data_IF_075418383335
#
_entry.id   IF_075418383335
#
_cell.length_a   1.000
_cell.length_b   1.000
_cell.length_c   1.000
_cell.angle_alpha   90.00
_cell.angle_beta   90.00
_cell.angle_gamma   90.00
#
_symmetry.space_group_name_H-M   'P 1'
#
loop_
_entity.id
_entity.type
_entity.pdbx_description
1 polymer ?
#
# COMPACT_ATOMS: atom_id res chain seq x y z
N UNK A 1 -21.32 -21.10 -4.38
CA UNK A 1 -20.30 -21.69 -3.15
C UNK A 1 -21.18 -22.50 -2.30
N UNK A 2 -22.24 -22.57 -1.56
CA UNK A 2 -22.92 -22.96 -0.94
C UNK A 2 -23.37 -24.91 -1.22
N UNK A 3 -23.08 -25.05 -2.55
CA UNK A 3 -23.30 -26.18 -3.05
C UNK A 3 -22.41 -27.46 -2.27
N UNK A 4 -21.25 -27.14 -2.36
CA UNK A 4 -20.14 -27.93 -1.93
C UNK A 4 -20.06 -28.39 -0.24
N UNK A 5 -21.01 -27.52 0.03
CA UNK A 5 -21.11 -28.05 1.73
C UNK A 5 -22.36 -28.70 1.92
N UNK A 6 -23.10 -28.74 0.97
CA UNK A 6 -24.27 -29.57 1.12
C UNK A 6 -23.94 -30.90 1.15
N UNK A 7 -23.18 -31.06 -0.09
CA UNK A 7 -23.12 -32.37 -0.71
C UNK A 7 -22.09 -33.47 -0.10
N UNK A 8 -21.27 -32.64 0.83
CA UNK A 8 -19.81 -33.35 1.89
C UNK A 8 -20.56 -33.51 3.09
N UNK A 9 -21.81 -33.05 3.45
CA UNK A 9 -22.48 -33.47 4.66
C UNK A 9 -23.41 -34.32 4.21
N UNK A 10 -24.06 -34.13 3.30
CA UNK A 10 -25.07 -35.41 2.89
C UNK A 10 -23.72 -36.84 2.81
N UNK A 11 -22.59 -36.74 1.93
CA UNK A 11 -21.88 -37.76 1.77
C UNK A 11 -21.57 -38.25 3.47
N UNK A 12 -21.40 -37.26 4.41
CA UNK A 12 -21.13 -38.30 6.05
C UNK A 12 -22.51 -38.20 6.07
N UNK A 13 -23.32 -38.04 6.62
CA UNK A 13 -24.19 -38.74 6.84
C UNK A 13 -25.08 -40.07 6.17
N UNK A 14 -24.80 -40.12 4.94
CA UNK A 14 -25.00 -41.16 3.95
C UNK A 14 -23.94 -42.30 3.91
N UNK A 15 -22.91 -41.71 4.67
CA UNK A 15 -21.79 -42.51 5.06
C UNK A 15 -22.38 -43.46 6.24
N UNK A 16 -22.32 -42.39 7.13
CA UNK A 16 -22.77 -43.33 8.29
C UNK A 16 -23.88 -43.91 8.56
N UNK A 17 -25.43 -43.30 7.77
CA UNK A 17 -26.02 -44.67 7.91
C UNK A 17 -25.79 -45.79 7.43
N UNK A 18 -25.19 -45.83 6.23
CA UNK A 18 -24.50 -47.17 5.33
C UNK A 18 -24.01 -47.60 5.95
N UNK A 19 -22.96 -47.42 7.18
CA UNK A 19 -22.31 -48.09 8.33
C UNK A 19 -22.92 -48.74 8.52
N UNK A 20 -23.78 -48.24 9.97
CA UNK A 20 -24.93 -48.41 10.87
C UNK A 20 -25.77 -50.15 10.35
N UNK A 21 -26.23 -49.31 9.10
CA UNK A 21 -26.96 -50.56 7.79
C UNK A 21 -26.17 -51.82 8.37
N UNK A 22 -25.10 -51.92 7.51
CA UNK A 22 -23.91 -52.88 7.48
C UNK A 22 -23.55 -53.99 8.45
N UNK A 23 -23.57 -52.66 9.54
CA UNK A 23 -23.24 -53.50 11.22
C UNK A 23 -24.38 -54.33 11.62
N UNK A 24 -25.99 -53.60 11.75
CA UNK A 24 -26.87 -54.33 11.67
C UNK A 24 -27.06 -55.23 10.62
N UNK A 25 -26.73 -55.65 9.44
CA UNK A 25 -26.76 -57.34 8.70
C UNK A 25 -25.78 -58.00 9.23
N UNK A 26 -24.70 -58.03 9.65
CA UNK A 26 -23.50 -58.52 9.95
C UNK A 26 -23.91 -59.93 10.96
N UNK A 27 -25.17 -59.24 12.01
CA UNK A 27 -24.94 -59.70 13.40
C UNK A 27 -26.19 -60.67 13.38
N UNK A 28 -27.06 -61.54 12.49
CA UNK A 28 -27.92 -61.98 12.22
C UNK A 28 -27.88 -63.70 12.67
N UNK A 29 -26.30 -64.14 12.68
CA UNK A 29 -25.80 -65.12 13.25
C UNK A 29 -25.19 -65.19 14.35
N UNK A 30 -24.49 -64.00 14.69
CA UNK A 30 -23.71 -64.56 16.37
C UNK A 30 -24.43 -64.27 17.65
N UNK A 31 -25.55 -63.76 17.26
CA UNK A 31 -26.40 -63.06 18.62
C UNK A 31 -27.25 -64.11 19.69
N UNK A 32 -27.23 -65.09 19.14
CA UNK A 32 -28.41 -66.06 19.68
C UNK A 32 -27.70 -66.83 20.36
N UNK A 33 -26.21 -66.96 20.24
CA UNK A 33 -25.40 -68.23 20.76
C UNK A 33 -25.02 -67.96 22.34
N UNK A 34 -24.91 -66.26 22.28
CA UNK A 34 -23.96 -65.84 23.41
C UNK A 34 -25.25 -65.59 24.69
N UNK A 35 -26.40 -65.01 23.95
CA UNK A 35 -27.55 -64.58 24.89
C UNK A 35 -27.90 -65.61 25.61
N UNK A 36 -28.21 -66.65 25.13
CA UNK A 36 -28.84 -67.84 25.75
C UNK A 36 -28.42 -68.23 27.31
N UNK A 37 -26.96 -67.50 27.08
CA UNK A 37 -26.24 -68.72 28.75
C UNK A 37 -26.15 -67.49 29.99
N UNK A 38 -26.80 -66.28 29.44
CA UNK A 38 -26.29 -65.30 30.20
C UNK A 38 -27.95 -64.70 30.90
N UNK A 39 -29.07 -65.22 30.30
CA UNK A 39 -30.51 -64.51 30.98
C UNK A 39 -31.54 -65.93 31.63
N UNK A 40 -31.02 -65.66 32.68
CA UNK A 40 -32.41 -66.42 33.54
C UNK A 40 -33.30 -64.94 33.87
N UNK A 41 -34.44 -65.14 33.76
CA UNK A 41 -35.48 -64.02 34.24
C UNK A 41 -35.81 -62.80 33.86
N UNK A 42 -36.55 -62.49 32.04
CA UNK A 42 -37.57 -61.52 32.06
C UNK A 42 -37.54 -60.57 31.82
N UNK A 43 -36.69 -59.88 31.27
CA UNK A 43 -36.36 -58.80 30.62
C UNK A 43 -35.34 -58.45 29.70
N UNK A 44 -36.24 -58.75 28.89
CA UNK A 44 -35.17 -59.23 27.70
C UNK A 44 -34.99 -57.22 26.72
N UNK A 45 -33.97 -57.03 27.26
CA UNK A 45 -33.11 -55.95 26.60
C UNK A 45 -32.40 -56.29 25.03
N UNK A 46 -32.54 -56.00 24.21
CA UNK A 46 -32.20 -56.19 22.63
C UNK A 46 -30.96 -56.66 22.94
N UNK A 47 -30.19 -57.41 22.25
CA UNK A 47 -28.46 -57.68 21.92
C UNK A 47 -28.04 -56.28 21.89
N UNK A 48 -28.48 -55.42 20.56
CA UNK A 48 -28.33 -53.77 20.49
C UNK A 48 -28.28 -53.33 21.48
N UNK A 49 -28.97 -52.80 22.16
CA UNK A 49 -28.84 -52.61 23.82
C UNK A 49 -27.61 -52.41 24.50
N UNK A 50 -27.62 -54.11 24.62
CA UNK A 50 -25.93 -53.95 25.30
C UNK A 50 -24.80 -53.68 24.40
N UNK A 51 -25.05 -53.63 23.03
CA UNK A 51 -23.79 -53.46 22.43
C UNK A 51 -23.69 -51.94 22.20
N UNK A 52 -24.82 -50.92 21.82
CA UNK A 52 -24.61 -49.94 22.18
C UNK A 52 -24.03 -49.25 23.69
N UNK A 53 -24.59 -49.87 24.83
CA UNK A 53 -24.13 -49.83 26.18
C UNK A 53 -22.88 -49.49 26.45
N UNK A 54 -22.09 -50.92 26.02
CA UNK A 54 -20.47 -51.58 25.79
C UNK A 54 -20.04 -50.36 25.06
N UNK A 55 -20.29 -50.12 24.11
CA UNK A 55 -19.55 -49.23 22.81
C UNK A 55 -19.51 -47.65 22.99
N UNK A 56 -20.62 -46.77 23.57
CA UNK A 56 -20.73 -45.71 23.91
C UNK A 56 -19.50 -45.13 24.24
N UNK A 57 -18.69 -44.77 25.09
CA UNK A 57 -17.61 -44.34 24.71
C UNK A 57 -16.45 -44.54 23.55
N UNK A 58 -17.10 -45.45 22.96
CA UNK A 58 -15.77 -45.68 21.67
C UNK A 58 -16.42 -44.49 20.56
N UNK A 59 -17.64 -44.80 20.88
CA UNK A 59 -18.74 -44.08 19.54
C UNK A 59 -18.53 -42.36 20.00
N UNK A 60 -18.49 -42.42 21.28
CA UNK A 60 -18.29 -40.90 21.53
C UNK A 60 -16.68 -40.37 21.04
N UNK A 61 -15.98 -40.71 21.66
CA UNK A 61 -14.56 -40.56 21.32
C UNK A 61 -14.36 -40.59 19.70
N UNK A 62 -14.85 -41.35 18.92
CA UNK A 62 -14.71 -41.11 17.54
C UNK A 62 -15.38 -39.96 16.99
N UNK A 63 -16.99 -39.50 16.87
CA UNK A 63 -17.49 -38.64 16.79
C UNK A 63 -17.00 -37.13 17.10
N UNK A 64 -16.23 -37.07 18.48
CA UNK A 64 -15.71 -35.73 18.72
C UNK A 64 -14.39 -35.78 18.15
N UNK A 65 -13.50 -36.95 17.37
CA UNK A 65 -12.56 -36.55 16.62
C UNK A 65 -12.91 -36.01 15.98
N UNK A 66 -14.04 -36.55 14.48
CA UNK A 66 -14.32 -36.23 13.89
C UNK A 66 -15.05 -34.56 13.59
N UNK A 67 -15.69 -34.36 14.56
CA UNK A 67 -16.21 -33.14 14.51
C UNK A 67 -14.87 -32.01 15.14
N UNK A 68 -13.87 -32.33 15.28
CA UNK A 68 -13.15 -31.48 15.23
C UNK A 68 -11.91 -31.34 14.57
N UNK A 69 -11.96 -32.46 13.31
CA UNK A 69 -11.54 -32.60 12.39
C UNK A 69 -12.29 -31.47 11.45
N UNK A 70 -13.51 -31.57 11.25
CA UNK A 70 -14.33 -30.90 10.56
C UNK A 70 -14.07 -29.43 10.95
N UNK A 71 -14.14 -28.85 12.45
CA UNK A 71 -14.23 -27.89 12.91
C UNK A 71 -13.00 -26.74 12.75
N UNK A 72 -11.49 -27.93 12.51
CA UNK A 72 -10.36 -27.40 11.94
C UNK A 72 -9.96 -26.72 10.58
N UNK A 73 -10.66 -28.07 9.37
CA UNK A 73 -10.99 -27.70 8.39
C UNK A 73 -11.70 -26.69 7.76
N UNK A 74 -13.10 -26.36 8.49
CA UNK A 74 -13.94 -25.26 8.59
C UNK A 74 -13.29 -23.67 9.31
N UNK A 75 -12.42 -23.39 10.34
CA UNK A 75 -11.27 -22.40 10.76
C UNK A 75 -10.46 -22.36 9.45
N UNK A 76 -9.64 -23.30 9.13
CA UNK A 76 -8.74 -22.81 8.30
C UNK A 76 -9.03 -22.65 6.57
N UNK A 77 -10.52 -22.75 6.60
CA UNK A 77 -10.97 -22.09 4.82
C UNK A 77 -11.69 -21.09 5.43
N UNK A 78 -11.94 -20.77 6.27
CA UNK A 78 -12.39 -19.38 6.68
C UNK A 78 -11.08 -18.09 6.56
N UNK A 79 -10.21 -18.50 7.42
CA UNK A 79 -9.09 -17.98 7.25
C UNK A 79 -8.64 -17.95 5.62
N UNK A 80 -8.21 -18.16 4.93
CA UNK A 80 -8.09 -18.39 3.55
C UNK A 80 -8.70 -17.58 2.76
N UNK A 81 -10.35 -17.23 2.90
CA UNK A 81 -11.47 -16.73 2.49
C UNK A 81 -11.09 -14.88 3.08
N UNK A 82 -10.54 -15.11 4.48
CA UNK A 82 -9.97 -13.49 5.01
C UNK A 82 -9.39 -13.25 4.56
N UNK A 83 -8.14 -13.73 4.05
CA UNK A 83 -7.26 -13.53 3.16
C UNK A 83 -6.85 -12.83 2.23
N UNK A 84 -7.77 -13.64 1.00
CA UNK A 84 -8.47 -13.39 0.01
C UNK A 84 -9.35 -12.29 -0.18
N UNK A 85 -9.80 -12.09 0.64
CA UNK A 85 -11.15 -10.75 1.05
C UNK A 85 -9.82 -9.57 1.10
N UNK A 86 -9.04 -9.43 2.47
CA UNK A 86 -8.34 -8.47 2.73
C UNK A 86 -7.47 -8.37 1.45
N UNK A 87 -6.61 -9.01 0.59
CA UNK A 87 -6.12 -8.84 -0.38
C UNK A 87 -7.01 -8.27 -1.48
N UNK A 88 -8.17 -8.15 -1.78
CA UNK A 88 -8.70 -7.92 -2.61
C UNK A 88 -9.49 -6.28 -2.14
N UNK A 89 -9.77 -6.31 -1.31
CA UNK A 89 -9.69 -4.96 -0.14
C UNK A 89 -8.34 -3.88 -0.55
N UNK A 90 -7.11 -4.15 -0.36
CA UNK A 90 -6.24 -3.51 -0.30
C UNK A 90 -5.96 -3.16 -1.91
N UNK A 91 -5.95 -4.40 -2.43
CA UNK A 91 -6.34 -3.91 -4.53
C UNK A 91 -7.24 -2.71 -4.58
N UNK A 92 -8.34 -2.78 -3.90
CA UNK A 92 -9.25 -2.00 -4.58
C UNK A 92 -9.07 -0.66 -3.82
N UNK A 93 -8.49 -0.48 -2.65
CA UNK A 93 -7.88 0.80 -2.17
C UNK A 93 -6.92 1.53 -3.10
N UNK A 94 -5.73 0.60 -3.11
CA UNK A 94 -4.38 0.93 -4.44
C UNK A 94 -5.34 1.82 -5.43
N UNK A 95 -6.29 0.90 -5.87
CA UNK A 95 -6.44 1.30 -6.96
C UNK A 95 -7.23 2.56 -7.20
N UNK A 96 -8.30 2.99 -6.66
CA UNK A 96 -8.87 4.06 -5.76
C UNK A 96 -8.02 5.23 -5.85
N UNK A 97 -6.18 5.09 -4.42
CA UNK A 97 -6.15 6.36 -4.42
C UNK A 97 -5.00 6.13 -5.29
N UNK A 98 -4.45 5.89 -6.47
CA UNK A 98 -4.22 5.76 -8.10
C UNK A 98 -4.72 6.59 -8.93
N UNK A 99 -6.37 6.20 -8.34
CA UNK A 99 -6.94 6.87 -9.61
C UNK A 99 -6.78 8.50 -9.21
N UNK A 100 -6.49 9.19 -8.37
CA UNK A 100 -6.65 10.72 -7.98
C UNK A 100 -5.19 11.19 -7.84
N UNK A 101 -4.12 10.51 -7.77
CA UNK A 101 -2.52 10.75 -7.46
C UNK A 101 -2.49 11.70 -8.41
N UNK A 102 -2.70 11.81 -10.16
CA UNK A 102 -2.60 12.36 -11.03
C UNK A 102 -3.03 14.19 -10.72
N UNK A 103 -3.95 14.50 -9.67
CA UNK A 103 -4.69 15.61 -10.03
C UNK A 103 -4.06 16.00 -8.90
N UNK A 104 -3.58 15.16 -7.78
CA UNK A 104 -2.76 15.95 -6.63
C UNK A 104 -1.21 15.90 -7.24
N UNK A 105 -0.53 15.59 -7.96
CA UNK A 105 0.78 15.31 -8.46
C UNK A 105 0.68 16.92 -9.63
N UNK A 106 -0.44 16.74 -10.43
CA UNK A 106 -0.71 18.67 -10.92
C UNK A 106 -0.32 19.39 -10.02
N UNK A 107 -1.30 19.32 -8.93
CA UNK A 107 -1.12 20.96 -8.17
C UNK A 107 0.39 20.88 -7.34
N UNK A 108 0.79 19.57 -6.95
CA UNK A 108 2.28 19.85 -6.27
C UNK A 108 2.93 20.72 -7.86
N UNK A 109 2.94 20.32 -8.83
CA UNK A 109 3.53 20.94 -10.27
C UNK A 109 3.56 22.33 -10.52
N UNK A 110 2.43 22.17 -10.36
CA UNK A 110 1.66 24.06 -9.94
C UNK A 110 2.42 24.69 -9.56
N UNK A 111 2.28 24.51 -7.69
CA UNK A 111 3.58 24.77 -6.80
C UNK A 111 4.40 24.80 -6.93
N UNK A 112 4.86 24.22 -7.41
CA UNK A 112 6.89 24.13 -8.04
C UNK A 112 7.06 25.08 -8.82
N UNK A 113 6.11 25.48 -10.15
CA UNK A 113 6.05 26.22 -10.62
C UNK A 113 6.40 27.46 -10.50
N UNK A 114 4.88 27.80 -9.61
CA UNK A 114 4.78 29.26 -9.03
C UNK A 114 6.28 29.45 -8.20
N UNK A 115 6.75 28.68 -7.46
CA UNK A 115 7.98 28.49 -6.14
C UNK A 115 8.79 29.31 -7.48
N UNK A 116 9.35 28.58 -8.34
CA UNK A 116 10.40 28.74 -9.04
C UNK A 116 10.22 30.49 -9.69
N UNK A 117 8.77 30.61 -10.17
CA UNK A 117 8.40 31.53 -10.56
C UNK A 117 8.72 33.16 -9.87
N UNK A 118 8.22 33.02 -8.56
CA UNK A 118 8.97 34.01 -7.47
C UNK A 118 9.83 34.02 -7.13
N UNK A 119 10.85 32.71 -6.88
CA UNK A 119 12.47 32.99 -6.80
C UNK A 119 13.21 33.54 -7.58
N UNK A 120 13.10 33.45 -9.46
CA UNK A 120 13.61 34.16 -10.48
C UNK A 120 12.59 35.85 -10.20
N UNK A 121 12.15 35.88 -10.16
CA UNK A 121 11.07 37.20 -9.95
C UNK A 121 11.89 37.76 -9.14
N UNK A 122 11.92 37.74 -7.75
CA UNK A 122 13.04 37.97 -6.69
C UNK A 122 14.88 38.28 -7.09
N UNK A 123 15.17 37.54 -8.11
CA UNK A 123 16.67 37.64 -8.39
C UNK A 123 16.99 38.82 -9.52
N UNK A 124 15.74 38.60 -10.40
CA UNK A 124 15.49 39.91 -11.49
C UNK A 124 15.67 41.02 -10.98
N UNK A 125 15.02 41.20 -9.68
CA UNK A 125 15.14 42.62 -9.31
C UNK A 125 16.38 42.94 -8.76
N UNK A 126 16.79 43.69 -9.73
CA UNK A 126 18.40 44.64 -9.29
C UNK A 126 18.84 44.89 -7.94
N UNK A 127 19.72 44.71 -7.17
CA UNK A 127 19.40 43.81 -5.49
C UNK A 127 19.62 45.70 -4.82
N UNK A 128 19.88 46.74 -5.83
CA UNK A 128 20.23 48.24 -5.25
C UNK A 128 19.19 49.02 -4.72
N UNK A 129 17.68 49.41 -4.84
CA UNK A 129 16.68 50.03 -4.28
C UNK A 129 15.98 48.91 -3.10
N UNK A 130 15.71 49.49 -2.19
CA UNK A 130 14.27 48.86 -1.44
C UNK A 130 13.45 50.62 -1.90
N UNK A 131 12.05 50.31 -1.43
CA UNK A 131 11.16 48.81 -1.01
C UNK A 131 11.26 47.95 -1.83
N UNK A 132 11.69 47.05 -1.46
CA UNK A 132 11.44 45.36 -2.54
C UNK A 132 9.41 45.53 -2.34
N UNK A 133 9.04 45.43 -3.87
CA UNK A 133 7.66 44.66 -3.82
C UNK A 133 7.70 43.52 -2.36
N UNK A 134 6.62 43.20 -2.15
CA UNK A 134 5.63 42.32 -1.52
C UNK A 134 6.23 40.92 -1.88
N UNK A 135 6.96 39.99 -1.38
CA UNK A 135 7.05 38.72 -1.85
C UNK A 135 5.88 38.14 -1.05
N UNK A 136 5.14 37.39 -1.83
CA UNK A 136 4.50 36.57 -1.53
C UNK A 136 4.68 35.47 -1.68
N UNK A 137 4.57 34.26 -0.48
CA UNK A 137 4.82 32.83 -0.64
C UNK A 137 3.71 32.59 -1.20
N UNK A 138 3.95 31.26 -2.06
CA UNK A 138 3.18 30.43 -2.61
C UNK A 138 2.28 29.91 -1.55
N UNK A 139 0.98 29.51 -1.96
CA UNK A 139 0.62 28.30 -1.23
C UNK A 139 0.53 27.68 -1.49
N UNK A 140 0.78 26.46 -0.19
CA UNK A 140 0.79 25.01 -0.19
C UNK A 140 -0.60 24.57 -0.30
N UNK A 141 -0.57 23.80 -1.73
CA UNK A 141 -1.89 22.99 -1.65
C UNK A 141 -2.59 21.71 -0.82
N UNK A 142 -2.71 22.19 0.39
CA UNK A 142 -3.00 21.58 1.58
C UNK A 142 -4.17 20.03 1.00
N UNK A 143 -5.23 20.50 -0.07
CA UNK A 143 -5.92 18.97 -0.63
C UNK A 143 -5.13 17.93 -0.94
N UNK A 144 -4.12 18.29 -1.52
CA UNK A 144 -3.01 17.11 -1.78
C UNK A 144 -2.41 16.27 -0.73
N UNK A 145 -2.80 16.42 0.35
CA UNK A 145 -1.79 15.92 1.55
C UNK A 145 -2.77 14.28 1.54
N UNK A 146 -3.82 14.32 1.89
CA UNK A 146 -4.83 12.69 1.97
C UNK A 146 -4.67 12.42 0.82
N UNK A 147 -4.73 12.76 -0.23
CA UNK A 147 -4.89 11.50 -1.39
C UNK A 147 -2.95 10.94 -1.65
N UNK A 148 -2.27 11.72 -1.12
CA UNK A 148 -0.72 11.27 -1.22
C UNK A 148 -0.49 10.74 -0.11
N UNK A 149 -1.03 10.63 0.75
CA UNK A 149 -0.83 9.73 1.77
C UNK A 149 -1.55 8.37 2.07
N UNK A 150 -2.94 8.19 1.20
CA UNK A 150 -3.34 7.15 1.16
C UNK A 150 -2.72 6.41 -0.29
N UNK A 151 -2.71 7.32 -0.99
CA UNK A 151 -1.37 6.24 -2.05
C UNK A 151 -0.25 5.74 -1.39
N UNK A 152 0.65 6.80 -0.55
CA UNK A 152 1.37 5.96 0.48
C UNK A 152 1.40 4.82 1.39
N UNK A 153 0.46 4.46 1.72
CA UNK A 153 -0.18 3.07 2.59
C UNK A 153 -0.84 2.39 1.53
N UNK A 154 -0.59 2.32 0.33
CA UNK A 154 -1.51 1.36 -0.78
C UNK A 154 -0.30 1.48 -1.68
N UNK A 155 0.70 2.33 -1.75
CA UNK A 155 1.75 1.84 -2.56
C UNK A 155 2.78 0.56 -2.15
N UNK A 156 3.62 0.16 -3.09
CA UNK A 156 4.94 -0.56 -2.71
C UNK A 156 6.00 0.23 -2.19
N UNK A 157 6.72 -0.09 -1.37
CA UNK A 157 7.41 0.48 -0.02
C UNK A 157 8.81 1.61 -1.00
N UNK A 158 9.29 1.02 -2.10
CA UNK A 158 9.90 2.24 -2.70
C UNK A 158 9.00 3.78 -3.16
N UNK A 159 7.96 3.22 -3.73
CA UNK A 159 7.04 4.45 -4.28
C UNK A 159 6.19 5.01 -3.16
N UNK A 160 6.02 4.13 -2.48
CA UNK A 160 5.61 4.87 -1.03
C UNK A 160 6.52 5.40 -0.19
N UNK A 161 8.24 5.25 -0.19
CA UNK A 161 9.04 5.97 0.10
C UNK A 161 9.07 7.21 -0.74
N UNK A 162 9.37 7.17 -1.89
CA UNK A 162 8.73 8.59 -3.07
C UNK A 162 8.31 9.20 -3.05
N UNK A 163 7.00 8.74 -2.41
CA UNK A 163 5.58 9.83 -2.37
C UNK A 163 6.07 10.43 -0.77
N UNK A 164 6.25 10.14 -0.17
CA UNK A 164 6.79 10.54 1.57
C UNK A 164 8.02 11.59 1.24
N UNK A 165 9.27 11.67 0.02
CA UNK A 165 10.19 12.35 0.41
C UNK A 165 9.83 13.57 -0.84
N UNK A 166 8.60 13.26 -1.69
CA UNK A 166 8.15 14.43 -1.84
C UNK A 166 7.60 15.72 -1.32
N UNK A 167 6.85 14.77 -0.23
CA UNK A 167 5.84 15.71 0.85
C UNK A 167 6.74 16.33 1.52
N UNK A 168 8.19 15.90 2.06
CA UNK A 168 9.10 15.92 2.85
C UNK A 168 9.83 17.41 2.14
N UNK A 169 10.30 16.98 0.96
CA UNK A 169 10.89 18.30 0.09
C UNK A 169 10.02 19.19 -0.02
N UNK A 170 8.92 18.91 -0.01
CA UNK A 170 7.71 20.57 -0.21
C UNK A 170 7.67 20.67 0.78
N UNK A 171 7.57 20.74 2.02
CA UNK A 171 7.34 21.15 3.02
C UNK A 171 8.88 22.02 3.40
N UNK A 172 10.31 21.02 2.97
CA UNK A 172 11.18 21.86 3.29
C UNK A 172 11.16 22.64 2.37
N UNK A 173 10.69 22.78 0.98
CA UNK A 173 10.81 24.46 0.13
C UNK A 173 9.97 25.53 0.62
N UNK A 174 8.50 25.13 1.71
CA UNK A 174 7.59 26.19 2.08
C UNK A 174 8.44 26.22 3.30
N UNK A 175 9.09 26.10 4.14
CA UNK A 175 9.64 26.63 5.63
C UNK A 175 10.97 27.53 4.79
N UNK A 176 11.98 26.78 3.70
CA UNK A 176 12.82 27.80 3.11
C UNK A 176 12.53 28.90 2.17
N UNK A 177 10.76 29.06 1.88
CA UNK A 177 10.45 30.42 0.94
C UNK A 177 10.03 31.34 2.56
N UNK A 178 9.31 30.73 3.29
CA UNK A 178 8.95 31.58 4.31
C UNK A 178 10.03 32.16 5.28
N UNK A 179 11.42 31.59 5.51
CA UNK A 179 12.54 32.11 5.78
C UNK A 179 13.01 32.95 4.90
N UNK A 180 12.72 32.72 3.59
CA UNK A 180 13.36 34.21 2.44
C UNK A 180 12.81 35.23 2.80
N UNK A 181 11.35 35.12 3.59
CA UNK A 181 10.60 36.67 3.64
C UNK A 181 11.75 37.24 4.63
N UNK A 182 11.88 36.86 5.59
CA UNK A 182 12.48 36.93 7.40
C UNK A 182 13.61 38.01 6.45
N UNK A 183 14.69 37.17 5.54
CA UNK A 183 15.48 37.79 4.94
C UNK A 183 15.50 38.78 4.10
N UNK A 184 14.35 38.99 3.48
CA UNK A 184 14.32 40.23 2.57
C UNK A 184 14.27 41.60 3.38
N UNK A 185 13.41 41.36 4.53
CA UNK A 185 13.34 42.72 5.77
C UNK A 185 14.26 43.16 6.22
N UNK A 186 16.00 42.78 5.77
CA UNK A 186 16.90 43.40 5.62
C UNK A 186 18.17 42.72 6.90
N UNK A 187 17.87 41.39 7.18
CA UNK A 187 18.85 40.88 7.58
C UNK A 187 20.40 40.16 7.28
N UNK A 188 20.68 39.47 5.80
CA UNK A 188 21.43 39.37 4.82
C UNK A 188 22.22 39.82 4.08
N UNK A 189 23.23 39.71 4.12
CA UNK A 189 24.22 40.04 2.46
C UNK A 189 23.69 39.79 1.54
N UNK A 190 24.14 40.61 0.11
CA UNK A 190 23.26 39.74 -1.06
C UNK A 190 23.78 38.66 -1.38
N UNK A 191 25.05 38.52 -1.34
CA UNK A 191 25.64 36.69 -1.68
C UNK A 191 25.22 35.85 -1.22
N UNK A 192 24.39 35.74 0.09
CA UNK A 192 24.14 34.54 0.57
C UNK A 192 22.94 34.76 0.06
N UNK A 193 22.37 36.05 -0.08
CA UNK A 193 20.46 35.99 -0.77
C UNK A 193 20.37 35.24 -2.16
N UNK A 194 21.65 35.27 -2.94
CA UNK A 194 21.69 34.60 -4.06
C UNK A 194 21.58 33.10 -4.26
N UNK A 195 22.58 32.54 -3.70
CA UNK A 195 22.69 31.59 -3.50
C UNK A 195 21.35 30.92 -2.64
N UNK A 196 21.03 31.58 -1.69
CA UNK A 196 19.40 30.80 -0.91
C UNK A 196 17.94 30.62 -2.31
N UNK A 197 18.19 31.70 -2.73
CA UNK A 197 17.14 31.90 -4.25
C UNK A 197 16.94 30.50 -5.18
N UNK A 198 18.83 30.84 -5.15
CA UNK A 198 19.34 29.48 -6.54
C UNK A 198 18.76 28.32 -5.79
N UNK A 199 19.63 28.00 -4.90
CA UNK A 199 19.43 26.51 -4.14
C UNK A 199 17.59 26.71 -3.87
N UNK A 200 16.70 27.48 -3.48
CA UNK A 200 15.34 26.91 -3.47
C UNK A 200 14.81 27.01 -4.85
N UNK A 201 15.66 27.46 -6.09
CA UNK A 201 15.20 27.11 -7.88
C UNK A 201 14.93 26.07 -8.07
N UNK A 202 16.15 25.14 -7.62
CA UNK A 202 16.66 23.86 -7.33
C UNK A 202 15.56 23.08 -6.84
N UNK A 203 15.68 23.56 -5.95
CA UNK A 203 14.63 22.31 -5.15
C UNK A 203 13.28 22.27 -5.32
N UNK A 204 12.62 23.66 -6.06
CA UNK A 204 11.36 23.32 -6.87
C UNK A 204 11.65 22.85 -8.16
N UNK A 205 12.49 22.61 -8.73
CA UNK A 205 12.68 21.85 -9.89
C UNK A 205 12.72 20.46 -9.80
N UNK A 206 13.28 19.88 -8.46
CA UNK A 206 13.54 19.02 -8.04
C UNK A 206 12.32 18.50 -7.71
N UNK A 207 11.06 19.46 -6.85
CA UNK A 207 9.84 18.87 -6.53
C UNK A 207 9.07 18.13 -7.94
N UNK A 208 9.52 19.19 -8.67
CA UNK A 208 8.30 19.09 -9.96
C UNK A 208 8.72 17.93 -10.60
N UNK A 209 10.19 18.22 -10.91
CA UNK A 209 10.79 16.92 -11.82
C UNK A 209 10.28 15.68 -11.15
N UNK A 210 10.36 15.39 -9.54
CA UNK A 210 9.95 13.98 -8.93
C UNK A 210 8.48 13.79 -9.52
N UNK A 211 7.30 14.81 -8.85
CA UNK A 211 6.25 14.86 -8.80
C UNK A 211 5.84 14.35 -10.32
N UNK A 212 6.35 14.90 -11.30
CA UNK A 212 6.76 14.42 -13.20
C UNK A 212 6.56 13.22 -13.15
N UNK A 213 7.60 12.42 -12.38
CA UNK A 213 7.73 10.76 -12.46
C UNK A 213 6.92 10.32 -12.43
N UNK A 214 6.18 10.20 -10.95
CA UNK A 214 5.17 9.50 -10.54
C UNK A 214 3.66 9.73 -11.24
N UNK A 215 3.80 10.68 -12.67
CA UNK A 215 2.43 10.31 -13.20
C UNK A 215 2.99 8.98 -13.98
N UNK A 216 3.99 8.32 -14.25
CA UNK A 216 4.13 7.06 -14.56
C UNK A 216 3.13 6.14 -13.69
N UNK A 217 3.94 6.25 -12.14
CA UNK A 217 2.97 5.21 -11.41
C UNK A 217 1.48 5.40 -11.28
N UNK A 218 1.13 6.96 -11.78
CA UNK A 218 -0.31 6.91 -11.26
C UNK A 218 -1.18 6.32 -12.73
N UNK A 219 -0.06 5.93 -14.15
CA UNK A 219 -1.00 5.55 -15.21
C UNK A 219 -0.79 3.57 -15.41
N UNK A 220 0.21 3.14 -13.64
CA UNK A 220 0.09 1.87 -13.96
C UNK A 220 1.49 1.01 -14.58
N UNK A 221 2.23 2.26 -15.34
CA UNK A 221 3.65 2.03 -16.26
C UNK A 221 5.01 2.17 -15.52
N UNK A 222 5.04 2.36 -14.51
CA UNK A 222 5.67 2.73 -13.75
C UNK A 222 7.50 1.47 -13.74
N UNK A 223 8.21 2.48 -14.70
CA UNK A 223 9.49 2.35 -14.93
C UNK A 223 10.56 2.49 -14.03
N UNK A 224 10.87 3.37 -13.24
CA UNK A 224 11.93 4.01 -11.93
C UNK A 224 11.59 4.94 -11.42
N UNK A 225 12.35 5.09 -10.13
CA UNK A 225 12.43 6.31 -9.34
C UNK A 225 13.23 7.42 -9.42
N UNK A 226 13.36 8.40 -9.90
CA UNK A 226 14.42 9.52 -9.39
C UNK A 226 14.06 11.25 -10.54
N UNK A 227 14.85 12.05 -10.07
CA UNK A 227 14.83 13.33 -10.40
C UNK A 227 15.85 12.95 -11.58
N UNK A 228 15.59 12.49 -13.02
CA UNK A 228 16.28 12.82 -14.00
C UNK A 228 16.70 13.99 -14.49
N UNK A 229 17.91 14.25 -14.77
CA UNK A 229 18.56 15.53 -15.27
C UNK A 229 17.84 16.57 -16.34
N UNK A 230 16.98 14.92 -16.76
CA UNK A 230 16.18 15.74 -18.49
C UNK A 230 14.80 15.94 -17.48
N UNK A 231 14.31 16.03 -16.62
CA UNK A 231 12.95 16.36 -15.87
C UNK A 231 13.16 17.41 -14.90
N UNK A 232 14.62 17.69 -14.10
CA UNK A 232 15.01 18.96 -14.05
C UNK A 232 15.26 19.97 -15.32
N UNK A 233 15.90 19.94 -15.87
CA UNK A 233 15.63 20.92 -17.24
C UNK A 233 14.16 21.01 -17.55
N UNK A 234 13.21 20.14 -17.93
CA UNK A 234 11.90 19.94 -18.37
C UNK A 234 11.03 21.26 -17.15
N UNK A 235 11.32 21.36 -16.07
CA UNK A 235 10.68 21.74 -15.23
C UNK A 235 11.14 23.43 -15.06
N UNK A 236 12.35 23.96 -15.70
CA UNK A 236 12.87 24.97 -15.52
C UNK A 236 12.34 25.37 -16.63
N UNK A 237 12.65 24.68 -18.00
CA UNK A 237 11.49 25.83 -19.21
C UNK A 237 10.03 25.97 -19.01
N UNK A 238 9.32 24.93 -18.24
CA UNK A 238 7.91 25.29 -17.63
C UNK A 238 7.89 26.46 -17.05
N UNK A 239 8.63 26.69 -16.00
CA UNK A 239 8.66 27.35 -15.46
C UNK A 239 9.13 29.01 -15.68
N UNK A 240 9.88 29.07 -16.96
CA UNK A 240 10.38 29.67 -17.81
C UNK A 240 11.69 30.34 -17.56
N UNK A 241 12.31 29.30 -16.30
CA UNK A 241 13.35 30.29 -15.80
C UNK A 241 14.54 29.75 -16.93
N UNK A 242 15.24 30.92 -17.37
CA UNK A 242 16.51 30.74 -17.78
C UNK A 242 17.69 30.38 -17.06
N UNK A 243 18.13 29.16 -17.70
CA UNK A 243 19.44 28.62 -17.01
C UNK A 243 20.84 29.25 -17.10
N UNK A 244 20.86 29.84 -18.06
CA UNK A 244 22.08 31.02 -18.19
C UNK A 244 22.06 32.15 -17.40
N UNK A 245 21.04 32.38 -16.95
CA UNK A 245 21.11 33.38 -15.75
C UNK A 245 20.92 32.94 -14.49
N UNK A 246 21.78 31.53 -14.51
CA UNK A 246 22.01 30.63 -12.99
C UNK A 246 23.42 30.11 -12.90
N UNK A 247 24.34 30.46 -13.12
CA UNK A 247 25.21 29.54 -13.34
C UNK A 247 25.67 28.42 -12.01
N UNK A 248 25.05 28.87 -11.16
CA UNK A 248 25.03 27.39 -9.93
C UNK A 248 24.57 26.43 -10.51
N UNK A 249 23.20 26.54 -11.10
CA UNK A 249 22.02 25.78 -11.29
C UNK A 249 23.06 24.96 -12.50
N UNK A 250 23.24 25.15 -13.14
CA UNK A 250 23.78 24.86 -15.05
C UNK A 250 24.76 23.75 -14.20
N UNK A 251 25.67 24.19 -13.35
CA UNK A 251 26.88 23.47 -12.61
C UNK A 251 26.02 22.02 -11.83
N UNK A 252 25.23 22.52 -11.43
CA UNK A 252 24.53 21.40 -10.28
C UNK A 252 24.06 19.95 -11.46
N UNK A 253 23.51 20.51 -12.33
CA UNK A 253 22.61 19.55 -13.44
C UNK A 253 23.76 18.75 -14.21
N UNK A 254 24.57 19.79 -14.47
CA UNK A 254 25.74 18.90 -14.96
C UNK A 254 26.35 17.94 -14.09
N UNK A 255 26.38 18.42 -12.77
CA UNK A 255 27.56 17.27 -11.55
C UNK A 255 26.04 15.94 -11.50
N UNK A 256 24.82 16.24 -11.94
CA UNK A 256 24.06 14.92 -11.90
C UNK A 256 24.08 14.03 -13.24
N UNK A 257 24.25 15.00 -14.36
CA UNK A 257 24.08 14.29 -15.30
C UNK A 257 25.52 13.30 -15.76
N UNK A 258 26.71 13.48 -14.79
CA UNK A 258 27.98 12.77 -15.21
C UNK A 258 28.08 11.88 -14.07
N UNK A 259 27.20 12.00 -12.89
CA UNK A 259 26.99 10.98 -11.79
C UNK A 259 25.99 10.09 -12.50
N UNK A 260 24.65 10.20 -13.38
CA UNK A 260 24.38 9.01 -13.67
C UNK A 260 24.99 8.32 -15.07
N UNK A 261 25.56 8.85 -15.93
CA UNK A 261 26.13 8.35 -16.99
C UNK A 261 27.25 7.24 -15.91
N UNK A 262 28.01 8.41 -14.98
CA UNK A 262 28.92 7.27 -14.29
C UNK A 262 28.16 5.77 -14.00
N UNK A 263 26.88 6.08 -13.17
CA UNK A 263 26.10 4.96 -12.91
C UNK A 263 25.88 4.36 -13.83
N UNK A 264 25.31 4.54 -15.19
CA UNK A 264 25.29 3.35 -16.11
C UNK A 264 26.09 2.72 -16.99
N UNK A 265 27.46 2.95 -16.88
CA UNK A 265 29.00 2.94 -16.78
C UNK A 265 29.17 1.80 -16.16
N UNK A 266 29.08 1.53 -14.95
CA UNK A 266 29.45 0.22 -13.93
C UNK A 266 28.60 -1.15 -14.21
N UNK A 267 29.12 -2.12 -14.83
CA UNK A 267 28.54 -3.66 -15.47
C UNK A 267 27.60 -4.17 -14.11
#
# INVERSE_FOLDING_TARGET
MSSNFFIFRLALVVSMICLLILFSAADDGYCTTIAAKAVGRDEAHGCIEYWFNRYQSLIGAIATLAAAIVAYRAIRWQVNQGEISAAKRDDREAHAARAVLPLSLSAICEYAVECMQRLDGVKTIDTAMPPWPSYNVPVFPTAVILPLQDAVRSSDQLIAKEIADLIAISQIQLARMKGLVEVMDGSLSAPYRNLHIENGIYDAAVIHARASALFEYARGDFKGVGSTPGGLRSALIIAKVMIENHVYLERRIKELEEAEQNANSQP
#
